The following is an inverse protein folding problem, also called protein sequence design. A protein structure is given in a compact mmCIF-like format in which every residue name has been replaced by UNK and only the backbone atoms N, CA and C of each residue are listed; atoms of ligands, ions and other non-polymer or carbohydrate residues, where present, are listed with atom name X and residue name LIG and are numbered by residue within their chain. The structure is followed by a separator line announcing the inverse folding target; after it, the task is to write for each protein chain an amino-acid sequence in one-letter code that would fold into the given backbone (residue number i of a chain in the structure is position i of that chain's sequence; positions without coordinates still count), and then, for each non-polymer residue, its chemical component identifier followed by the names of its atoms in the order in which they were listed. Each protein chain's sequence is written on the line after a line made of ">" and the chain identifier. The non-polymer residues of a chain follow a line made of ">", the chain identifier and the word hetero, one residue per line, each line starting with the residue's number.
data_IF_734547944469
#
_entry.id   IF_734547944469
#
_cell.length_a   1.000
_cell.length_b   1.000
_cell.length_c   1.000
_cell.angle_alpha   90.00
_cell.angle_beta   90.00
_cell.angle_gamma   90.00
#
_symmetry.space_group_name_H-M   'P 1'
#
loop_
_entity.id
_entity.type
_entity.pdbx_description
1 polymer ?
#
# COMPACT_ATOMS: atom_id res chain seq x y z
N UNK A 1 -5.48 6.79 29.81
CA UNK A 1 -5.91 5.37 29.81
C UNK A 1 -6.00 4.91 28.13
N UNK A 2 -7.05 4.53 28.05
CA UNK A 2 -7.55 4.63 26.17
C UNK A 2 -6.27 4.92 25.10
N UNK A 3 -5.88 5.58 25.40
CA UNK A 3 -4.35 6.18 24.50
C UNK A 3 -3.79 4.69 24.86
N UNK A 4 -3.02 4.68 25.80
CA UNK A 4 -2.07 3.49 26.61
C UNK A 4 -2.52 2.05 26.00
N UNK A 5 -3.76 1.85 26.08
CA UNK A 5 -4.31 0.63 26.21
C UNK A 5 -4.14 0.36 24.34
N UNK A 6 -4.45 1.29 23.56
CA UNK A 6 -4.73 0.94 22.31
C UNK A 6 -3.05 1.15 21.60
N UNK A 7 -2.06 1.80 22.04
CA UNK A 7 -1.18 2.00 21.81
C UNK A 7 -0.38 0.59 22.38
N UNK A 8 -0.67 -0.38 23.48
CA UNK A 8 0.40 -1.40 23.66
C UNK A 8 -0.34 -2.60 22.90
N UNK A 9 -1.30 -2.38 22.10
CA UNK A 9 -2.02 -3.71 21.76
C UNK A 9 -1.24 -3.66 20.44
N UNK A 10 -1.19 -2.43 19.78
CA UNK A 10 -0.82 -2.18 18.35
C UNK A 10 0.72 -2.50 18.65
N UNK A 11 1.64 -2.09 19.08
CA UNK A 11 2.92 -2.41 19.34
C UNK A 11 2.87 -4.18 19.48
N UNK A 12 2.10 -4.92 19.91
CA UNK A 12 2.39 -6.21 20.32
C UNK A 12 1.61 -6.91 18.66
N UNK A 13 0.50 -6.48 18.53
CA UNK A 13 0.68 -6.68 16.69
C UNK A 13 1.04 -6.57 15.66
N UNK A 14 1.97 -4.99 15.83
CA UNK A 14 3.39 -5.40 14.72
C UNK A 14 4.47 -6.13 15.09
N UNK A 15 4.75 -6.55 16.54
CA UNK A 15 5.35 -7.35 16.68
C UNK A 15 5.84 -8.75 15.94
N UNK A 16 4.11 -8.81 16.30
CA UNK A 16 4.24 -10.69 15.35
C UNK A 16 3.85 -10.53 14.16
N UNK A 17 3.24 -9.41 13.39
CA UNK A 17 2.88 -9.50 12.16
C UNK A 17 4.62 -9.17 11.43
N UNK A 18 5.33 -8.75 11.82
CA UNK A 18 6.67 -8.36 11.54
C UNK A 18 7.38 -9.78 11.58
N UNK A 19 7.05 -10.45 12.16
CA UNK A 19 8.09 -12.07 12.68
C UNK A 19 7.08 -12.95 11.61
N UNK A 20 5.81 -12.68 11.27
CA UNK A 20 5.44 -13.94 10.22
C UNK A 20 5.60 -13.31 9.32
N UNK A 21 5.72 -12.12 8.67
CA UNK A 21 5.97 -11.16 6.95
C UNK A 21 7.70 -11.71 6.73
N UNK A 22 8.28 -11.61 7.58
CA UNK A 22 9.60 -11.54 7.52
C UNK A 22 9.78 -12.98 7.14
N UNK A 23 9.34 -14.11 7.72
CA UNK A 23 9.34 -15.26 7.68
C UNK A 23 8.68 -15.97 6.22
N UNK A 24 7.43 -15.33 5.74
CA UNK A 24 6.70 -15.36 4.93
C UNK A 24 7.81 -14.62 3.68
N UNK A 25 8.29 -13.65 3.16
CA UNK A 25 9.06 -13.04 2.68
C UNK A 25 10.17 -13.81 1.76
N UNK A 26 11.14 -14.80 3.26
CA UNK A 26 12.17 -15.73 3.01
C UNK A 26 11.86 -17.10 2.02
N UNK A 27 10.55 -17.36 1.82
CA UNK A 27 10.11 -18.36 1.00
C UNK A 27 9.76 -18.51 -0.59
N UNK A 28 10.06 -17.40 -1.32
CA UNK A 28 9.44 -16.97 -2.55
C UNK A 28 10.71 -16.56 -4.17
N UNK A 29 10.57 -16.85 -4.81
CA UNK A 29 11.51 -17.37 -6.00
C UNK A 29 11.21 -16.16 -7.35
N UNK A 30 12.22 -15.74 -8.16
CA UNK A 30 12.13 -14.84 -8.77
C UNK A 30 11.41 -14.57 -9.92
N UNK A 31 10.46 -15.15 -10.59
CA UNK A 31 9.63 -14.81 -11.30
C UNK A 31 8.36 -13.99 -11.52
N UNK A 32 8.17 -13.62 -10.61
CA UNK A 32 7.27 -12.88 -10.02
C UNK A 32 6.80 -11.81 -10.94
N UNK A 33 7.61 -11.09 -11.18
CA UNK A 33 7.45 -9.42 -11.58
C UNK A 33 7.12 -8.96 -13.03
N UNK A 34 5.92 -10.02 -13.85
CA UNK A 34 5.54 -9.99 -15.22
C UNK A 34 4.25 -9.56 -15.56
N UNK A 35 3.58 -9.86 -14.37
CA UNK A 35 1.99 -9.70 -14.72
C UNK A 35 1.13 -8.44 -14.46
N UNK A 36 -0.15 -8.31 -15.17
CA UNK A 36 -0.65 -6.99 -15.31
C UNK A 36 -1.85 -6.56 -14.58
N UNK A 37 -2.35 -7.93 -14.00
CA UNK A 37 -3.86 -7.70 -13.58
C UNK A 37 -4.22 -7.30 -11.88
N UNK A 38 -3.86 -5.91 -12.09
CA UNK A 38 -5.11 -5.16 -10.78
C UNK A 38 -5.79 -4.47 -11.51
N UNK A 39 -7.12 -4.36 -11.77
CA UNK A 39 -8.34 -3.45 -11.94
C UNK A 39 -9.12 -3.88 -11.06
N UNK A 40 -10.51 -2.69 -11.00
CA UNK A 40 -11.24 -2.28 -9.13
C UNK A 40 -12.67 -2.38 -9.58
N UNK A 41 -13.43 -2.67 -8.51
CA UNK A 41 -14.79 -1.74 -8.44
C UNK A 41 -15.64 -2.66 -7.71
N UNK A 42 -17.03 -2.32 -7.06
CA UNK A 42 -16.85 -1.13 -6.35
C UNK A 42 -18.50 -1.38 -5.42
N UNK A 43 -18.62 -0.63 -4.22
CA UNK A 43 -19.85 -0.73 -3.62
C UNK A 43 -20.49 -1.82 -2.95
N UNK A 44 -21.60 -1.78 -1.63
CA UNK A 44 -22.27 -1.13 -1.20
C UNK A 44 -22.80 -0.92 0.39
N UNK A 45 -23.23 0.68 0.33
CA UNK A 45 -23.11 0.78 1.97
C UNK A 45 -24.94 0.71 2.46
N UNK A 46 -24.67 1.04 4.15
CA UNK A 46 -25.59 1.30 5.12
C UNK A 46 -26.88 0.85 5.27
N UNK A 47 -26.89 0.66 6.31
CA UNK A 47 -28.00 1.11 7.35
C UNK A 47 -27.80 0.68 8.95
N UNK A 48 -27.98 1.33 9.98
CA UNK A 48 -29.42 2.12 10.44
C UNK A 48 -28.67 2.91 11.57
N UNK A 49 -29.21 4.13 11.54
CA UNK A 49 -29.80 4.76 12.65
C UNK A 49 -29.99 6.17 12.29
N UNK A 50 -31.07 6.11 12.71
CA UNK A 50 -32.08 7.71 13.02
C UNK A 50 -33.20 7.54 13.24
N UNK A 51 -33.84 7.86 14.38
CA UNK A 51 -34.59 8.28 14.51
C UNK A 51 -35.04 8.71 16.58
N UNK A 52 -35.38 10.06 16.73
CA UNK A 52 -35.89 10.31 17.76
C UNK A 52 -34.69 11.60 18.54
N UNK A 53 -35.46 13.06 17.65
CA UNK A 53 -34.85 14.11 18.74
C UNK A 53 -35.19 15.24 17.67
N UNK A 54 -36.01 14.46 16.83
CA UNK A 54 -36.49 16.36 15.91
C UNK A 54 -37.48 17.65 15.93
N UNK A 55 -38.02 17.66 17.10
CA UNK A 55 -38.99 18.55 16.75
C UNK A 55 -38.65 19.61 16.88
N UNK A 56 -37.54 20.55 16.98
CA UNK A 56 -37.53 21.95 16.87
C UNK A 56 -36.16 22.11 16.46
N UNK A 57 -34.80 22.03 16.85
CA UNK A 57 -33.29 21.20 16.64
C UNK A 57 -33.58 21.26 15.00
N UNK A 58 -34.10 20.56 14.51
CA UNK A 58 -34.32 20.17 12.49
C UNK A 58 -34.76 21.39 11.93
N UNK A 59 -35.14 22.38 12.82
CA UNK A 59 -35.66 23.70 11.77
C UNK A 59 -34.48 24.82 11.41
N UNK A 60 -33.95 24.82 12.91
CA UNK A 60 -32.46 25.80 12.73
C UNK A 60 -31.47 24.77 12.58
N UNK A 61 -31.35 23.48 12.77
CA UNK A 61 -30.14 23.07 12.61
C UNK A 61 -30.18 22.47 11.11
N UNK A 62 -30.86 22.31 10.21
CA UNK A 62 -31.72 21.17 9.33
C UNK A 62 -30.53 21.92 8.12
N UNK A 63 -30.66 23.18 7.70
CA UNK A 63 -30.06 23.30 6.28
C UNK A 63 -28.06 23.91 6.69
N UNK A 64 -27.71 23.49 7.76
CA UNK A 64 -26.20 23.47 8.29
C UNK A 64 -25.85 22.13 8.33
N UNK A 65 -26.32 21.32 8.51
CA UNK A 65 -25.80 19.88 8.55
C UNK A 65 -25.76 19.00 7.22
N UNK A 66 -26.25 19.72 6.25
CA UNK A 66 -26.01 19.69 4.28
C UNK A 66 -24.64 20.13 4.19
N UNK A 67 -24.58 21.22 4.76
CA UNK A 67 -23.35 22.30 4.60
C UNK A 67 -21.85 21.86 5.07
N UNK A 68 -22.23 20.83 6.69
CA UNK A 68 -20.95 20.59 6.85
C UNK A 68 -20.70 19.19 6.57
N UNK A 69 -22.11 18.46 5.51
CA UNK A 69 -21.66 17.15 5.06
C UNK A 69 -20.85 17.20 3.78
N UNK A 70 -20.84 18.24 3.22
CA UNK A 70 -20.61 18.66 1.92
C UNK A 70 -18.98 18.90 2.50
N UNK A 71 -18.62 20.09 2.94
CA UNK A 71 -17.44 20.44 3.08
C UNK A 71 -16.77 19.16 3.80
N UNK A 72 -17.29 18.32 4.49
CA UNK A 72 -16.37 16.83 5.25
C UNK A 72 -15.75 15.98 3.65
N UNK A 73 -17.20 16.38 2.79
CA UNK A 73 -17.07 15.39 1.21
C UNK A 73 -15.84 15.92 0.49
N UNK A 74 -15.51 16.82 0.14
CA UNK A 74 -14.73 18.15 -0.12
C UNK A 74 -13.45 17.72 0.39
N UNK A 75 -13.41 17.69 1.60
CA UNK A 75 -11.96 17.50 2.81
C UNK A 75 -11.34 16.18 2.11
N UNK A 76 -12.27 14.67 2.31
CA UNK A 76 -11.90 13.94 1.96
C UNK A 76 -11.47 13.83 0.77
N UNK A 77 -11.96 14.48 -0.79
CA UNK A 77 -11.52 14.08 -1.66
C UNK A 77 -10.00 14.01 -2.33
N UNK A 78 -10.33 15.75 -1.53
CA UNK A 78 -8.30 15.97 -1.71
C UNK A 78 -7.44 15.65 -1.18
N UNK A 79 -7.57 14.83 0.11
CA UNK A 79 -6.61 14.37 1.39
C UNK A 79 -6.39 13.01 0.43
N UNK A 80 -7.74 12.33 -0.51
CA UNK A 80 -7.20 10.98 -0.16
C UNK A 80 -6.60 11.04 -1.99
N UNK A 81 -6.99 11.87 -2.72
CA UNK A 81 -6.31 11.83 -4.25
C UNK A 81 -5.33 12.06 -4.60
N UNK A 82 -4.44 13.00 -3.45
CA UNK A 82 -2.90 13.40 -3.19
C UNK A 82 -2.06 12.61 -2.40
N UNK A 83 -2.58 11.33 -1.82
CA UNK A 83 -1.41 10.50 -0.80
C UNK A 83 -0.50 9.86 -1.77
N UNK A 84 -1.27 9.40 -3.17
CA UNK A 84 -0.87 8.81 -4.17
C UNK A 84 0.14 9.29 -4.84
N UNK A 85 -0.19 10.31 -5.92
CA UNK A 85 0.52 11.21 -6.55
C UNK A 85 1.93 11.70 -5.74
N UNK A 86 1.90 12.22 -4.39
CA UNK A 86 3.35 12.65 -4.06
C UNK A 86 3.95 11.56 -3.75
N UNK A 87 3.49 10.25 -3.35
CA UNK A 87 4.75 8.93 -2.98
C UNK A 87 5.48 8.40 -4.58
N UNK A 88 4.42 8.83 -5.43
CA UNK A 88 5.09 8.57 -6.67
C UNK A 88 6.65 9.07 -6.85
N UNK A 89 6.81 10.48 -7.17
CA UNK A 89 7.25 11.30 -7.17
C UNK A 89 9.01 11.44 -6.29
N UNK A 90 8.81 10.59 -4.72
CA UNK A 90 9.53 10.63 -3.96
C UNK A 90 10.13 9.28 -4.05
N UNK A 91 9.37 8.62 -4.66
CA UNK A 91 9.45 7.01 -5.10
C UNK A 91 10.66 7.44 -5.93
N UNK A 92 10.47 7.97 -6.88
CA UNK A 92 11.36 8.24 -8.29
C UNK A 92 12.74 8.80 -7.65
N UNK A 93 12.91 10.06 -6.84
CA UNK A 93 13.75 10.66 -6.35
C UNK A 93 14.60 9.63 -5.21
N UNK A 94 14.16 9.19 -4.68
CA UNK A 94 14.66 7.59 -3.40
C UNK A 94 15.16 7.07 -4.43
N UNK A 95 14.70 6.32 -5.56
CA UNK A 95 15.36 5.08 -6.28
C UNK A 95 16.74 5.79 -7.17
N UNK A 96 16.80 7.40 -7.13
CA UNK A 96 17.97 7.81 -8.07
C UNK A 96 18.99 7.93 -6.83
N UNK A 97 18.61 8.22 -5.84
CA UNK A 97 19.52 8.50 -5.01
C UNK A 97 20.00 7.12 -4.06
N UNK A 98 19.12 5.98 -4.49
CA UNK A 98 19.94 4.34 -4.10
C UNK A 98 20.70 4.05 -4.94
N UNK A 99 20.63 4.35 -6.20
CA UNK A 99 21.66 4.27 -7.63
C UNK A 99 22.92 4.67 -7.42
N UNK A 100 23.09 6.32 -6.73
CA UNK A 100 23.74 7.06 -6.82
C UNK A 100 25.18 6.35 -5.74
N UNK A 101 24.02 5.85 -4.17
CA UNK A 101 25.09 5.65 -2.62
C UNK A 101 25.63 4.50 -3.20
N UNK A 102 24.58 3.27 -3.49
CA UNK A 102 25.13 1.83 -3.93
C UNK A 102 26.49 1.87 -4.96
N UNK A 103 25.84 2.39 -5.95
CA UNK A 103 27.31 2.76 -6.74
C UNK A 103 28.29 4.13 -6.18
N UNK A 104 28.23 4.32 -5.33
CA UNK A 104 29.43 5.38 -4.99
C UNK A 104 30.94 5.26 -5.87
N UNK A 105 31.49 4.40 -5.89
CA UNK A 105 32.86 4.32 -5.88
C UNK A 105 32.77 4.63 -7.71
N UNK A 106 31.96 3.95 -8.40
CA UNK A 106 31.33 4.25 -9.47
C UNK A 106 31.48 5.81 -10.21
N UNK A 107 30.31 6.30 -9.46
CA UNK A 107 30.43 7.74 -9.56
C UNK A 107 31.33 8.42 -9.07
N UNK A 108 31.94 8.34 -8.01
CA UNK A 108 33.45 8.75 -8.48
C UNK A 108 33.96 8.87 -9.35
N UNK A 109 34.38 7.79 -10.23
CA UNK A 109 35.68 7.13 -10.52
C UNK A 109 35.24 7.51 -11.80
N UNK A 110 34.00 8.13 -11.99
CA UNK A 110 33.26 8.22 -13.60
C UNK A 110 33.15 10.18 -13.47
N UNK A 111 33.45 10.64 -12.02
CA UNK A 111 33.44 12.32 -11.93
C UNK A 111 31.66 12.56 -12.29
N UNK A 112 30.65 12.14 -11.73
CA UNK A 112 29.68 11.73 -12.35
C UNK A 112 28.81 12.56 -11.25
N UNK A 113 29.15 13.44 -10.16
CA UNK A 113 28.58 13.72 -9.33
C UNK A 113 27.56 14.87 -9.17
N UNK A 114 28.07 15.51 -9.74
CA UNK A 114 26.90 16.63 -10.64
C UNK A 114 25.79 16.18 -11.30
N UNK A 115 25.74 15.35 -11.66
CA UNK A 115 25.19 14.68 -12.87
C UNK A 115 23.91 13.75 -12.14
N UNK A 116 23.90 12.99 -11.03
CA UNK A 116 23.09 12.87 -9.81
C UNK A 116 22.44 13.55 -9.17
N UNK A 117 23.17 14.51 -9.02
CA UNK A 117 22.94 15.91 -7.98
C UNK A 117 22.03 16.31 -8.89
N UNK A 118 22.18 16.53 -10.04
CA UNK A 118 20.93 17.50 -11.08
C UNK A 118 19.95 16.82 -11.44
N UNK A 119 19.90 15.18 -11.58
CA UNK A 119 19.06 14.40 -11.44
C UNK A 119 18.17 14.74 -10.32
N UNK A 120 18.31 14.21 -9.51
CA UNK A 120 17.81 14.04 -8.26
C UNK A 120 17.24 15.68 -7.43
N UNK A 121 17.63 16.54 -8.17
CA UNK A 121 17.08 18.31 -7.92
C UNK A 121 16.03 18.22 -8.75
N UNK A 122 16.06 17.78 -9.72
CA UNK A 122 14.97 18.01 -11.15
C UNK A 122 13.78 16.76 -10.54
N UNK A 123 13.87 15.51 -10.23
CA UNK A 123 13.01 14.70 -10.04
C UNK A 123 12.13 15.59 -8.57
N UNK A 124 13.06 16.35 -7.87
CA UNK A 124 12.49 17.02 -6.85
C UNK A 124 11.70 18.02 -7.48
N UNK A 125 12.27 18.84 -8.22
CA UNK A 125 11.22 19.62 -8.56
C UNK A 125 10.07 19.58 -8.64
N UNK A 126 9.73 18.63 -9.47
CA UNK A 126 8.22 18.19 -9.99
C UNK A 126 7.48 18.12 -8.77
N UNK A 127 7.53 17.64 -7.57
CA UNK A 127 7.11 17.64 -6.80
C UNK A 127 6.84 18.92 -5.62
N UNK A 128 7.69 20.03 -5.68
CA UNK A 128 8.09 21.05 -5.54
C UNK A 128 7.01 22.06 -5.65
N UNK A 129 6.47 21.67 -7.44
CA UNK A 129 5.77 22.43 -7.98
C UNK A 129 4.31 22.22 -7.96
N UNK A 130 4.27 20.99 -7.90
CA UNK A 130 2.72 20.41 -7.40
C UNK A 130 2.38 20.36 -6.13
N UNK A 131 3.10 20.91 -4.76
CA UNK A 131 3.22 21.19 -3.50
C UNK A 131 2.75 22.47 -3.66
N UNK A 132 3.07 23.54 -4.12
CA UNK A 132 2.84 24.75 -4.08
C UNK A 132 1.73 24.69 -5.00
N UNK A 133 1.45 24.51 -5.87
CA UNK A 133 0.04 24.81 -6.75
C UNK A 133 -0.76 24.15 -5.73
N UNK A 134 -0.92 22.76 -5.07
CA UNK A 134 -1.70 21.94 -4.12
C UNK A 134 -1.67 23.18 -2.46
N UNK A 135 -1.16 23.98 -2.37
CA UNK A 135 -1.12 24.62 -0.83
C UNK A 135 -2.08 25.87 -0.93
N UNK A 136 -1.92 26.48 -2.18
CA UNK A 136 -3.67 27.20 -2.44
C UNK A 136 -4.35 26.80 -2.32
N UNK A 137 -5.13 25.79 -2.93
CA UNK A 137 -6.38 25.03 -3.05
C UNK A 137 -6.67 24.23 -1.78
N UNK A 138 -5.35 23.98 -1.10
CA UNK A 138 -5.26 23.34 -0.11
C UNK A 138 -6.03 24.33 1.42
N UNK A 139 -5.16 25.66 1.13
CA UNK A 139 -5.38 26.82 1.96
C UNK A 139 -6.49 27.11 1.90
N UNK A 140 -7.11 27.32 0.65
CA UNK A 140 -8.79 27.80 0.26
C UNK A 140 -9.89 26.58 1.16
N UNK A 141 -9.16 25.55 1.18
CA UNK A 141 -10.33 24.34 1.48
C UNK A 141 -10.49 24.36 2.62
N UNK A 142 -9.07 24.44 3.75
CA UNK A 142 -9.02 24.61 5.13
C UNK A 142 -9.87 26.12 5.33
N UNK A 143 -9.69 26.89 4.73
CA UNK A 143 -10.35 27.96 5.32
C UNK A 143 -11.51 27.65 4.76
N UNK A 144 -12.57 27.38 4.11
CA UNK A 144 -13.89 27.29 3.61
C UNK A 144 -14.37 26.35 4.58
N UNK A 145 -13.83 24.99 4.78
CA UNK A 145 -14.04 24.06 5.80
C UNK A 145 -13.97 24.51 7.25
N UNK A 146 -13.00 25.46 7.74
CA UNK A 146 -13.25 26.11 9.27
C UNK A 146 -13.95 26.73 9.48
N UNK A 147 -14.39 27.60 8.27
CA UNK A 147 -15.17 29.02 8.79
C UNK A 147 -16.82 28.26 8.55
N UNK A 148 -16.96 27.30 7.85
CA UNK A 148 -18.17 27.25 7.78
C UNK A 148 -19.06 26.76 9.44
N UNK A 149 -18.43 25.91 10.20
CA UNK A 149 -18.76 26.23 11.31
C UNK A 149 -19.81 27.21 12.00
N UNK A 150 -18.78 28.22 12.21
CA UNK A 150 -18.83 29.56 13.02
C UNK A 150 -20.18 30.30 12.09
N UNK A 151 -20.11 30.16 10.46
CA UNK A 151 -21.07 30.86 9.75
C UNK A 151 -22.57 29.97 9.89
N UNK A 152 -22.21 29.06 10.22
CA UNK A 152 -23.71 28.32 10.55
C UNK A 152 -24.15 28.09 12.12
N UNK A 153 -23.29 28.78 12.81
CA UNK A 153 -23.77 28.85 14.49
C UNK A 153 -23.90 30.61 14.43
N UNK A 154 -23.43 31.45 13.82
CA UNK A 154 -23.58 32.47 13.81
C UNK A 154 -25.38 32.32 13.11
N UNK A 155 -25.88 31.69 11.94
CA UNK A 155 -27.26 31.71 11.80
C UNK A 155 -28.35 31.37 12.70
N UNK A 156 -27.78 30.09 13.52
CA UNK A 156 -28.69 29.30 14.66
C UNK A 156 -28.77 30.69 15.76
N UNK A 157 -28.08 31.11 16.31
CA UNK A 157 -28.19 32.42 16.94
C UNK A 157 -28.91 33.62 16.41
N UNK A 158 -28.95 33.92 15.38
CA UNK A 158 -29.83 34.73 14.72
C UNK A 158 -31.12 34.44 14.78
N UNK A 159 -31.13 33.55 13.85
CA UNK A 159 -32.78 32.70 14.01
C UNK A 159 -33.67 32.10 14.77
N UNK A 160 -32.34 31.72 16.21
CA UNK A 160 -32.98 31.24 17.51
C UNK A 160 -32.95 32.42 17.95
N UNK A 161 -32.29 34.01 18.20
CA UNK A 161 -32.17 35.29 18.76
C UNK A 161 -34.35 35.94 18.14
N UNK A 162 -34.23 35.37 16.95
CA UNK A 162 -35.82 36.00 16.55
C UNK A 162 -36.53 34.68 17.51
N UNK A 163 -36.77 33.36 17.41
CA UNK A 163 -37.50 32.91 18.37
C UNK A 163 -37.63 33.08 19.50
N UNK A 164 -36.32 33.44 20.44
CA UNK A 164 -36.55 33.77 21.64
C UNK A 164 -37.72 35.16 21.81
N UNK A 165 -37.13 36.33 20.73
CA UNK A 165 -38.05 37.11 20.68
C UNK A 165 -39.25 36.96 21.18
N UNK A 166 -40.60 36.30 19.97
CA UNK A 166 -41.54 36.05 20.10
C UNK A 166 -42.00 34.66 21.22
N UNK A 167 -41.38 34.51 22.17
CA UNK A 167 -41.36 33.83 23.08
C UNK A 167 -41.14 32.40 23.02
N UNK A 168 -41.43 31.76 21.72
CA UNK A 168 -41.48 30.23 21.19
C UNK A 168 -40.14 29.30 22.11
N UNK A 169 -39.13 29.64 22.14
CA UNK A 169 -37.93 29.38 22.16
C UNK A 169 -37.60 30.07 23.48
N UNK A 170 -36.30 28.91 24.71
CA UNK A 170 -35.96 29.87 25.62
C UNK A 170 -34.10 29.86 25.14
N UNK A 171 -33.62 31.04 25.91
CA UNK A 171 -32.34 30.90 25.33
C UNK A 171 -31.47 30.07 25.75
N UNK A 172 -31.64 29.15 26.98
CA UNK A 172 -30.58 27.92 27.22
C UNK A 172 -30.77 26.80 25.56
N UNK A 173 -32.07 26.43 25.11
CA UNK A 173 -32.11 25.71 24.12
C UNK A 173 -31.59 25.97 22.92
N UNK A 174 -31.30 27.29 22.77
CA UNK A 174 -30.69 27.97 21.57
C UNK A 174 -29.16 27.91 21.27
N UNK A 175 -28.41 28.43 22.72
CA UNK A 175 -27.16 28.38 22.74
C UNK A 175 -26.79 26.84 23.34
N UNK A 176 -28.02 25.49 23.24
CA UNK A 176 -27.11 24.37 24.09
C UNK A 176 -27.13 23.47 21.92
N UNK A 177 -28.27 24.33 21.54
CA UNK A 177 -28.16 23.68 19.94
C UNK A 177 -27.02 24.66 19.01
N UNK A 178 -26.52 25.55 19.29
CA UNK A 178 -25.61 26.08 19.15
C UNK A 178 -24.06 25.95 18.86
N UNK A 179 -23.70 25.53 21.02
CA UNK A 179 -22.68 24.78 21.10
C UNK A 179 -22.60 23.17 20.49
N UNK A 180 -23.58 22.53 20.54
CA UNK A 180 -23.82 21.11 20.02
C UNK A 180 -22.97 20.77 18.83
N UNK A 181 -23.56 21.90 18.26
CA UNK A 181 -23.11 22.03 16.41
C UNK A 181 -22.16 21.89 16.20
N UNK A 182 -21.30 23.35 17.24
CA UNK A 182 -19.77 23.20 16.84
C UNK A 182 -18.95 22.48 17.84
N UNK A 183 -19.67 21.87 18.68
CA UNK A 183 -18.82 20.82 19.10
C UNK A 183 -18.88 19.40 18.51
N UNK A 184 -19.73 19.03 17.95
CA UNK A 184 -20.14 17.89 16.96
C UNK A 184 -19.06 17.90 15.51
N UNK A 185 -19.20 19.35 15.21
CA UNK A 185 -17.91 19.66 13.78
C UNK A 185 -17.00 19.89 13.94
N UNK A 186 -16.28 20.04 15.45
CA UNK A 186 -15.05 19.50 15.46
C UNK A 186 -14.49 18.26 16.10
N UNK A 187 -15.73 17.58 16.50
CA UNK A 187 -15.37 16.42 16.57
C UNK A 187 -15.14 15.42 15.42
N UNK A 188 -16.01 15.81 14.58
CA UNK A 188 -15.84 14.97 13.12
C UNK A 188 -15.07 15.72 12.73
N UNK A 189 -14.05 16.44 12.68
CA UNK A 189 -13.16 16.96 11.87
C UNK A 189 -12.05 16.09 12.59
N UNK A 190 -11.67 16.15 13.63
CA UNK A 190 -10.49 15.40 14.55
C UNK A 190 -10.59 13.78 14.14
N UNK A 191 -11.61 13.37 14.26
CA UNK A 191 -11.98 12.07 13.60
C UNK A 191 -11.28 11.69 12.30
N UNK A 192 -11.83 13.07 11.60
CA UNK A 192 -11.44 12.20 10.26
C UNK A 192 -9.88 12.65 10.08
N UNK A 193 -9.16 13.46 10.68
CA UNK A 193 -7.77 13.29 11.18
C UNK A 193 -6.91 11.92 10.72
N UNK A 194 -7.82 11.00 11.40
CA UNK A 194 -7.17 9.46 11.21
C UNK A 194 -7.46 8.51 10.39
N UNK A 195 -8.29 9.79 9.26
CA UNK A 195 -8.94 8.77 8.18
C UNK A 195 -7.93 7.95 7.22
N UNK A 196 -6.95 8.81 6.71
CA UNK A 196 -6.03 8.95 6.12
C UNK A 196 -4.92 7.49 6.21
N UNK A 197 -4.57 7.62 7.87
CA UNK A 197 -3.89 6.54 8.87
C UNK A 197 -4.73 5.12 8.63
N UNK A 198 -5.79 5.50 8.67
CA UNK A 198 -6.89 3.96 8.59
C UNK A 198 -7.15 3.41 7.26
N UNK A 199 -6.79 4.23 6.15
CA UNK A 199 -6.98 3.16 5.33
C UNK A 199 -5.40 2.95 4.34
N UNK A 200 -4.66 3.68 5.00
CA UNK A 200 -3.04 3.13 4.46
C UNK A 200 -2.67 1.90 5.67
N UNK A 201 -3.37 1.88 6.86
CA UNK A 201 -3.24 0.68 7.67
C UNK A 201 -4.07 -0.32 6.93
N UNK A 202 -4.98 -0.26 6.12
CA UNK A 202 -5.64 -1.30 5.54
C UNK A 202 -5.17 -2.26 4.76
N UNK A 203 -4.84 -0.71 3.89
CA UNK A 203 -3.86 -1.53 2.81
C UNK A 203 -2.74 -2.03 3.06
N UNK A 204 -1.86 -1.91 3.52
CA UNK A 204 -0.85 -2.59 4.54
C UNK A 204 -1.40 -3.78 4.89
N UNK A 205 -2.16 -4.03 6.14
CA UNK A 205 -2.83 -4.76 6.08
C UNK A 205 -3.11 -5.97 4.61
N UNK A 206 -3.90 -5.96 4.16
CA UNK A 206 -4.20 -5.97 2.96
C UNK A 206 -2.62 -7.05 2.10
N UNK A 207 -1.75 -6.32 2.27
CA UNK A 207 -0.88 -6.66 1.20
C UNK A 207 -0.13 -7.59 2.06
N UNK A 208 0.14 -7.84 3.50
CA UNK A 208 0.37 -8.66 4.77
C UNK A 208 -0.16 -9.90 4.32
N UNK A 209 -1.48 -10.18 4.30
CA UNK A 209 -2.31 -10.83 4.42
C UNK A 209 -2.21 -11.69 3.10
N UNK A 210 -2.20 -10.52 2.14
CA UNK A 210 -1.64 -11.00 0.55
C UNK A 210 -0.61 -12.52 0.50
N UNK A 211 0.41 -11.81 1.42
CA UNK A 211 1.82 -12.34 1.31
C UNK A 211 1.74 -13.93 2.39
N UNK A 212 1.11 -13.76 3.64
CA UNK A 212 0.95 -14.71 4.63
C UNK A 212 -0.11 -16.09 4.19
N UNK A 213 -1.31 -15.68 3.46
CA UNK A 213 -1.90 -17.05 2.72
C UNK A 213 -1.92 -17.50 1.34
N UNK A 214 -0.40 -16.78 0.73
CA UNK A 214 0.23 -17.33 -0.53
C UNK A 214 0.68 -18.51 -0.18
N UNK A 215 0.47 -19.76 -0.64
CA UNK A 215 1.11 -21.27 -1.08
C UNK A 215 1.84 -20.88 -2.14
N UNK A 216 3.49 -20.93 -1.94
CA UNK A 216 4.19 -21.36 -2.92
C UNK A 216 4.06 -22.62 -3.51
N UNK A 217 4.48 -22.81 -4.99
CA UNK A 217 4.38 -23.59 -5.58
C UNK A 217 5.51 -25.10 -5.22
N UNK A 218 6.78 -24.52 -4.82
CA UNK A 218 7.70 -25.21 -4.47
C UNK A 218 7.93 -24.81 -2.82
N UNK A 219 7.06 -25.49 -1.92
CA UNK A 219 7.48 -25.32 -0.82
C UNK A 219 8.40 -26.16 0.09
N UNK A 220 9.68 -25.24 0.40
CA UNK A 220 10.58 -25.71 1.27
C UNK A 220 10.77 -26.17 2.16
N UNK A 221 9.56 -25.60 2.90
CA UNK A 221 9.44 -25.76 4.25
C UNK A 221 8.18 -27.41 4.33
N UNK A 222 6.99 -27.30 3.43
CA UNK A 222 7.11 -28.81 3.45
C UNK A 222 7.93 -30.17 3.57
N UNK A 223 7.37 -30.76 4.72
CA UNK A 223 7.88 -32.20 4.92
C UNK A 223 7.46 -33.01 4.11
N UNK A 224 6.44 -33.24 3.80
CA UNK A 224 5.70 -34.01 3.02
C UNK A 224 6.29 -34.60 2.07
N UNK A 225 6.52 -36.33 1.97
CA UNK A 225 7.69 -36.83 1.49
C UNK A 225 8.87 -36.74 0.94
N UNK A 226 9.63 -36.39 2.61
CA UNK A 226 11.01 -36.76 3.03
C UNK A 226 11.03 -38.37 2.48
N UNK A 227 10.96 -38.75 0.98
CA UNK A 227 11.91 -39.93 1.39
C UNK A 227 13.72 -39.28 1.46
N UNK A 228 14.58 -39.70 2.25
CA UNK A 228 15.56 -40.13 2.24
C UNK A 228 16.33 -40.35 1.06
N UNK A 229 17.06 -39.47 0.26
CA UNK A 229 17.35 -40.29 -1.09
C UNK A 229 18.99 -41.53 -0.80
N UNK A 230 18.40 -42.52 -0.38
CA UNK A 230 19.29 -43.27 0.27
C UNK A 230 20.21 -44.22 -1.04
N UNK A 231 20.03 -44.03 -2.27
CA UNK A 231 20.40 -44.25 -3.45
C UNK A 231 20.48 -43.74 -4.41
N UNK A 232 21.21 -42.64 -4.47
CA UNK A 232 21.06 -41.71 -6.36
C UNK A 232 22.46 -42.28 -7.03
N UNK A 233 21.79 -42.98 -7.77
CA UNK A 233 22.48 -43.92 -8.81
C UNK A 233 22.93 -43.00 -9.76
N UNK A 234 21.61 -42.22 -10.11
CA UNK A 234 22.04 -41.68 -11.20
C UNK A 234 21.16 -40.01 -11.18
N UNK A 235 21.49 -38.88 -12.33
CA UNK A 235 21.18 -37.73 -12.51
C UNK A 235 20.69 -37.94 -14.15
N UNK A 236 19.21 -37.98 -14.24
CA UNK A 236 18.98 -37.71 -15.21
C UNK A 236 18.00 -36.47 -15.85
N UNK A 237 18.33 -35.69 -16.52
CA UNK A 237 17.31 -34.96 -17.10
C UNK A 237 16.96 -35.92 -18.31
N UNK A 238 15.58 -35.44 -19.01
CA UNK A 238 15.06 -35.79 -20.37
C UNK A 238 14.17 -34.88 -20.93
N UNK A 239 14.18 -34.99 -21.91
CA UNK A 239 13.48 -33.77 -22.74
C UNK A 239 13.04 -32.36 -22.04
N UNK A 240 14.23 -31.50 -21.16
CA UNK A 240 13.85 -30.80 -20.42
C UNK A 240 13.68 -29.43 -21.48
N UNK A 241 12.40 -29.13 -21.29
CA UNK A 241 12.40 -27.23 -21.71
C UNK A 241 12.39 -25.99 -20.75
N UNK A 242 12.73 -24.91 -20.20
CA UNK A 242 12.66 -24.36 -19.32
C UNK A 242 13.14 -22.22 -19.74
N UNK A 243 11.91 -21.66 -19.02
CA UNK A 243 12.41 -20.57 -19.84
C UNK A 243 12.64 -19.81 -18.24
N UNK A 244 13.08 -18.67 -18.16
CA UNK A 244 12.95 -18.35 -16.65
C UNK A 244 11.67 -17.13 -16.63
N UNK A 245 10.92 -17.18 -15.71
CA UNK A 245 9.80 -16.61 -15.73
C UNK A 245 9.64 -14.85 -15.80
N UNK A 246 10.76 -13.96 -15.65
CA UNK A 246 11.02 -12.61 -15.78
C UNK A 246 11.43 -12.29 -17.64
N UNK A 247 11.60 -13.66 -18.77
CA UNK A 247 11.94 -13.55 -19.45
C UNK A 247 11.44 -14.53 -20.32
N UNK A 248 9.68 -14.99 -20.30
CA UNK A 248 9.16 -15.67 -21.00
C UNK A 248 9.13 -16.14 -22.81
N UNK A 249 9.68 -14.45 -23.47
CA UNK A 249 9.78 -14.57 -24.31
C UNK A 249 10.86 -15.44 -25.33
N UNK A 250 12.16 -15.92 -24.42
CA UNK A 250 13.74 -16.32 -24.74
C UNK A 250 13.37 -17.97 -23.73
N UNK A 251 13.28 -18.93 -24.92
CA UNK A 251 13.68 -20.33 -23.89
C UNK A 251 15.30 -20.48 -23.76
N UNK A 252 15.43 -20.92 -22.73
CA UNK A 252 16.78 -21.15 -22.74
C UNK A 252 17.07 -22.79 -23.05
N UNK A 253 16.53 -23.51 -22.12
CA UNK A 253 16.65 -25.10 -22.55
C UNK A 253 15.54 -25.52 -23.73
N UNK A 254 15.87 -26.24 -24.48
CA UNK A 254 15.17 -26.24 -25.58
C UNK A 254 15.07 -28.03 -26.00
N UNK A 255 14.89 -28.97 -24.90
CA UNK A 255 14.75 -30.15 -25.18
C UNK A 255 15.98 -31.00 -24.85
N UNK A 256 16.93 -30.18 -23.09
CA UNK A 256 17.91 -30.82 -23.02
C UNK A 256 17.71 -32.26 -22.57
N UNK A 257 18.63 -33.41 -22.65
CA UNK A 257 19.15 -34.43 -22.38
C UNK A 257 20.29 -34.91 -21.71
N UNK A 258 20.19 -35.47 -20.66
CA UNK A 258 21.55 -36.11 -19.89
C UNK A 258 21.76 -36.99 -19.14
N UNK A 259 22.32 -37.64 -18.75
CA UNK A 259 22.47 -38.58 -17.54
C UNK A 259 24.23 -38.80 -17.13
N UNK A 260 24.03 -38.22 -15.71
CA UNK A 260 25.05 -38.53 -15.06
C UNK A 260 24.76 -39.93 -13.91
N UNK A 261 26.16 -40.82 -13.72
CA UNK A 261 26.23 -41.82 -13.33
C UNK A 261 26.98 -41.57 -12.12
N UNK A 262 26.38 -42.96 -10.95
CA UNK A 262 27.19 -42.26 -9.53
C UNK A 262 29.00 -42.44 -9.89
N UNK A 263 29.63 -41.09 -9.14
CA UNK A 263 30.57 -41.56 -9.19
C UNK A 263 31.90 -40.92 -10.93
N UNK A 264 30.73 -40.47 -11.58
CA UNK A 264 31.14 -39.71 -12.60
C UNK A 264 30.89 -38.21 -13.11
N UNK A 265 32.09 -37.71 -13.35
CA UNK A 265 31.91 -35.84 -13.54
C UNK A 265 31.75 -35.43 -15.09
N UNK A 266 30.40 -34.81 -14.69
CA UNK A 266 29.88 -34.44 -15.95
C UNK A 266 30.82 -32.70 -15.73
N UNK A 267 31.24 -32.37 -16.92
CA UNK A 267 31.68 -31.07 -17.77
C UNK A 267 30.56 -30.28 -17.97
N UNK A 268 30.23 -29.36 -17.93
CA UNK A 268 29.11 -28.46 -19.03
C UNK A 268 30.03 -27.36 -19.49
N UNK A 269 30.41 -27.15 -20.85
CA UNK A 269 31.46 -26.84 -21.44
C UNK A 269 29.94 -25.45 -22.92
N UNK A 270 30.83 -24.70 -22.62
CA UNK A 270 29.64 -24.22 -24.06
C UNK A 270 29.81 -22.61 -24.08
N UNK A 271 29.63 -21.89 -25.03
CA UNK A 271 29.43 -20.17 -25.14
C UNK A 271 29.05 -19.55 -23.60
N UNK A 272 29.04 -18.50 -23.94
CA UNK A 272 27.90 -17.22 -22.37
C UNK A 272 26.71 -17.49 -23.02
N UNK A 273 26.03 -17.68 -21.67
CA UNK A 273 24.59 -17.74 -22.06
C UNK A 273 23.98 -19.15 -22.48
N UNK A 274 24.51 -20.17 -22.99
CA UNK A 274 23.97 -21.52 -23.27
C UNK A 274 23.47 -22.16 -22.15
N UNK A 275 22.76 -21.46 -20.76
CA UNK A 275 22.46 -22.45 -20.10
C UNK A 275 22.94 -22.98 -19.54
N UNK A 276 23.99 -22.80 -18.83
CA UNK A 276 25.19 -23.92 -17.65
C UNK A 276 24.72 -23.61 -16.59
N UNK A 277 24.33 -22.31 -16.16
CA UNK A 277 24.11 -22.51 -14.38
C UNK A 277 22.40 -22.77 -14.43
N UNK A 278 21.87 -22.62 -15.62
CA UNK A 278 20.70 -23.07 -15.33
C UNK A 278 20.12 -24.51 -15.02
N UNK A 279 20.67 -25.15 -15.95
CA UNK A 279 21.07 -26.38 -15.27
C UNK A 279 21.08 -27.07 -13.80
N UNK A 280 22.07 -26.00 -13.47
CA UNK A 280 22.51 -26.08 -11.87
C UNK A 280 20.96 -25.64 -11.11
N UNK A 281 20.78 -24.90 -11.52
CA UNK A 281 19.25 -24.09 -10.53
C UNK A 281 18.26 -24.95 -10.56
N UNK A 282 18.48 -26.04 -11.62
CA UNK A 282 17.00 -27.35 -11.60
C UNK A 282 17.20 -28.32 -11.43
N UNK A 283 18.82 -28.53 -11.01
CA UNK A 283 18.76 -29.75 -9.95
C UNK A 283 19.01 -29.55 -8.79
N UNK A 284 19.33 -28.12 -8.43
CA UNK A 284 19.12 -27.68 -6.80
C UNK A 284 17.45 -27.42 -6.72
N UNK A 285 16.58 -27.20 -7.23
CA UNK A 285 14.99 -27.20 -7.74
C UNK A 285 14.81 -26.17 -7.29
N UNK A 286 15.40 -24.85 -7.66
CA UNK A 286 15.19 -23.51 -7.62
C UNK A 286 14.38 -22.68 -8.64
N UNK A 287 13.51 -23.58 -9.13
CA UNK A 287 12.68 -24.13 -10.52
C UNK A 287 12.20 -25.31 -11.02
N UNK A 288 10.82 -25.32 -11.55
CA UNK A 288 10.48 -26.66 -11.98
C UNK A 288 10.41 -26.29 -13.56
N UNK A 289 10.61 -27.30 -14.33
CA UNK A 289 10.87 -27.17 -16.04
C UNK A 289 9.57 -27.24 -16.13
N UNK A 290 9.36 -26.54 -17.75
CA UNK A 290 7.91 -26.14 -18.27
C UNK A 290 7.90 -27.47 -18.86
N UNK A 291 8.50 -28.32 -19.62
CA UNK A 291 8.47 -29.84 -19.79
C UNK A 291 10.01 -30.55 -19.59
N UNK A 292 9.66 -32.16 -19.58
CA UNK A 292 10.59 -32.85 -19.30
C UNK A 292 10.52 -33.00 -18.08
N UNK A 293 11.32 -34.46 -17.26
CA UNK A 293 11.73 -34.25 -16.26
C UNK A 293 12.92 -34.69 -15.89
N UNK A 294 13.10 -34.38 -14.66
CA UNK A 294 14.50 -34.52 -13.60
C UNK A 294 14.17 -35.99 -12.44
N UNK A 295 15.16 -37.01 -12.98
CA UNK A 295 14.75 -38.29 -11.97
C UNK A 295 16.24 -37.97 -11.62
N UNK A 296 16.22 -38.50 -10.04
CA UNK A 296 17.24 -38.55 -9.27
C UNK A 296 16.67 -39.52 -7.94
#
# INVERSE_FOLDING_TARGET
>A
MQTFFIQLSSHQLTKRMRGRSFAAILRQERGWFDLPENSVGSLCSKLSHDAVHLGAVGLIAGPSVPLLMYSLKLSIRMDFGRSFKESDALFAASQIAVEAISSVRTVASLHKEEHFCKRFSDALMVSHRQALRNAHIRGATIGVTRSLPFVAHAVVLAIGGWFISQGTMNFIDVIKVGEALVFSSAMAGQAMSFAPSLAKGKAAAARMFKLLERVPAIDASSMTNKKAIEDLNEVRLHDVHFRYPNREDVQILQGLSLVVSKGKTLALVGSSGCGKSTVISLIERFYDPEKGKLVG
#
